data_IF_410388089008
#
_entry.id   IF_410388089008
#
_cell.length_a   1.000
_cell.length_b   1.000
_cell.length_c   1.000
_cell.angle_alpha   90.00
_cell.angle_beta   90.00
_cell.angle_gamma   90.00
#
_symmetry.space_group_name_H-M   'P 1'
#
loop_
_entity.id
_entity.type
_entity.pdbx_description
1 polymer ?
#
# COMPACT_ATOMS: atom_id res chain seq x y z
N UNK A 1 -3.55 26.38 54.23
CA UNK A 1 -2.55 27.22 53.86
C UNK A 1 -1.21 26.72 53.10
N UNK A 2 -1.38 27.16 51.86
CA UNK A 2 -0.68 26.86 50.44
C UNK A 2 0.38 28.10 50.67
N UNK A 3 0.94 26.80 49.82
CA UNK A 3 2.35 27.50 49.79
C UNK A 3 3.22 26.73 48.68
N UNK A 4 4.26 27.34 47.85
CA UNK A 4 3.58 27.14 46.17
C UNK A 4 4.69 26.37 45.63
N UNK A 5 4.21 26.18 44.03
CA UNK A 5 5.40 25.77 43.04
C UNK A 5 6.69 26.22 42.57
N UNK A 6 7.57 25.61 42.47
CA UNK A 6 8.52 26.07 41.40
C UNK A 6 8.29 26.20 39.53
N UNK A 7 8.48 26.91 39.06
CA UNK A 7 8.28 27.34 37.69
C UNK A 7 9.75 27.57 37.29
N UNK A 8 10.21 26.33 36.31
CA UNK A 8 11.36 26.94 35.90
C UNK A 8 10.77 27.37 34.73
N UNK A 9 11.40 29.18 34.55
CA UNK A 9 11.42 30.16 33.41
C UNK A 9 12.68 30.73 33.39
N UNK A 10 13.57 29.83 32.60
CA UNK A 10 14.44 30.83 31.79
C UNK A 10 15.37 29.99 30.83
N UNK A 11 15.87 31.09 29.46
CA UNK A 11 16.20 31.94 29.35
C UNK A 11 16.09 32.49 28.08
N UNK A 12 15.30 33.31 27.65
CA UNK A 12 15.20 34.31 26.19
C UNK A 12 15.54 35.76 26.85
N UNK A 13 16.58 36.12 26.45
CA UNK A 13 17.20 37.69 26.12
C UNK A 13 18.89 37.85 26.00
N UNK A 14 19.16 38.22 24.95
CA UNK A 14 20.46 38.85 24.84
C UNK A 14 20.17 38.94 23.36
N UNK A 15 19.83 40.65 23.06
CA UNK A 15 19.94 41.41 22.06
C UNK A 15 19.65 43.07 22.30
N UNK A 16 19.91 44.21 22.45
CA UNK A 16 19.81 45.50 22.57
C UNK A 16 20.53 45.96 22.79
N UNK A 17 21.64 47.22 22.37
CA UNK A 17 22.14 48.23 22.67
C UNK A 17 22.76 48.77 21.81
N UNK A 18 22.57 49.87 21.25
CA UNK A 18 23.14 51.50 21.24
C UNK A 18 24.15 51.67 19.35
N UNK A 19 23.45 52.63 18.99
CA UNK A 19 23.80 53.23 17.74
C UNK A 19 24.82 54.23 17.61
N UNK A 20 25.98 55.27 17.27
CA UNK A 20 25.84 55.84 16.75
C UNK A 20 27.41 56.36 15.91
N UNK A 21 27.86 56.30 14.70
CA UNK A 21 27.65 56.92 13.43
C UNK A 21 29.44 57.40 13.87
N UNK A 22 30.52 57.44 12.62
CA UNK A 22 31.38 58.44 11.61
C UNK A 22 32.16 57.33 10.76
N UNK A 23 31.91 57.64 9.66
CA UNK A 23 32.73 58.45 8.35
C UNK A 23 34.06 58.75 8.38
N UNK A 24 34.83 58.13 7.35
CA UNK A 24 34.18 58.35 5.43
C UNK A 24 35.42 57.31 5.31
N UNK A 25 35.44 57.10 3.57
CA UNK A 25 36.77 56.85 2.59
C UNK A 25 36.54 55.13 2.54
N UNK A 26 36.61 54.74 1.42
CA UNK A 26 36.28 54.74 0.16
C UNK A 26 36.99 53.57 -1.22
N UNK A 27 36.00 52.98 -1.69
CA UNK A 27 36.60 52.44 -2.76
C UNK A 27 34.81 51.71 -3.45
N UNK A 28 34.94 52.02 -4.52
CA UNK A 28 33.99 51.20 -5.37
C UNK A 28 34.27 49.95 -6.09
N UNK A 29 33.93 49.28 -5.93
CA UNK A 29 33.73 47.61 -6.43
C UNK A 29 32.35 47.56 -7.44
N UNK A 30 32.45 47.92 -8.21
CA UNK A 30 30.68 47.70 -9.35
C UNK A 30 30.83 45.78 -9.46
N UNK A 31 30.52 45.41 -8.07
CA UNK A 31 30.01 44.07 -8.06
C UNK A 31 28.61 43.92 -9.65
N UNK A 32 27.99 43.60 -10.69
CA UNK A 32 27.26 43.16 -11.03
C UNK A 32 26.09 42.37 -10.45
N UNK A 33 24.78 43.48 -10.12
CA UNK A 33 24.03 42.28 -9.52
C UNK A 33 22.92 41.86 -11.15
N UNK A 34 23.71 40.47 -11.75
CA UNK A 34 23.13 39.79 -12.37
C UNK A 34 21.63 39.27 -10.99
N UNK A 35 20.85 39.93 -11.97
CA UNK A 35 19.47 39.48 -11.36
C UNK A 35 19.30 37.85 -11.98
N UNK A 36 19.87 36.36 -11.33
CA UNK A 36 19.58 35.15 -11.53
C UNK A 36 17.93 35.40 -11.17
N UNK A 37 17.34 35.43 -12.21
CA UNK A 37 16.09 34.67 -12.23
C UNK A 37 15.91 33.02 -12.32
N UNK A 38 15.77 32.95 -10.39
CA UNK A 38 15.68 31.46 -10.44
C UNK A 38 14.54 30.88 -10.55
N UNK A 39 14.50 30.25 -12.35
CA UNK A 39 14.08 29.14 -12.19
C UNK A 39 14.02 28.22 -11.78
N UNK A 40 13.12 27.95 -10.25
CA UNK A 40 12.93 26.56 -10.55
C UNK A 40 12.91 25.88 -11.27
N UNK A 41 14.14 25.04 -11.44
CA UNK A 41 13.87 23.90 -11.85
C UNK A 41 12.72 22.64 -11.69
N UNK A 42 11.40 23.17 -11.46
CA UNK A 42 10.64 21.87 -11.79
C UNK A 42 11.27 20.64 -12.17
N UNK A 43 12.50 20.03 -10.99
CA UNK A 43 12.72 18.28 -11.56
C UNK A 43 11.45 17.77 -11.82
N UNK A 44 11.80 17.50 -13.33
CA UNK A 44 10.91 16.18 -13.99
C UNK A 44 10.45 15.15 -12.77
N UNK A 45 9.10 15.19 -12.86
CA UNK A 45 8.87 14.22 -11.73
C UNK A 45 8.87 13.23 -12.87
N UNK A 46 9.83 12.10 -12.61
CA UNK A 46 10.33 11.10 -13.27
C UNK A 46 8.73 10.48 -13.32
N UNK A 47 8.39 10.01 -14.06
CA UNK A 47 6.97 9.26 -13.66
C UNK A 47 7.36 7.48 -13.57
N UNK A 48 6.66 6.98 -12.42
CA UNK A 48 7.54 5.68 -12.19
C UNK A 48 6.51 5.08 -11.86
N UNK A 49 6.66 3.51 -11.47
CA UNK A 49 5.95 2.27 -10.62
C UNK A 49 6.36 2.38 -9.43
N UNK A 50 5.64 2.44 -8.65
CA UNK A 50 5.61 2.62 -7.27
C UNK A 50 4.82 1.41 -6.73
N UNK A 51 4.89 0.43 -5.81
CA UNK A 51 4.39 -0.79 -5.00
C UNK A 51 3.53 0.97 -3.62
N UNK A 52 2.36 1.18 -3.90
CA UNK A 52 1.58 1.95 -3.26
C UNK A 52 0.72 0.94 -2.01
N UNK A 53 0.72 -0.49 -2.00
CA UNK A 53 -0.08 -1.28 -1.45
C UNK A 53 0.66 -2.81 -1.36
N UNK A 54 1.06 -3.64 -0.35
CA UNK A 54 1.22 -4.99 -0.65
C UNK A 54 0.75 -5.74 0.45
N UNK A 55 1.04 -7.08 0.74
CA UNK A 55 0.60 -7.67 1.73
C UNK A 55 1.64 -9.30 1.32
N UNK A 56 2.26 -10.01 2.59
CA UNK A 56 2.75 -11.32 2.30
C UNK A 56 1.91 -12.37 2.43
N UNK A 57 1.85 -12.65 1.74
CA UNK A 57 0.92 -14.32 1.25
C UNK A 57 2.07 -15.19 2.71
N UNK A 58 1.08 -16.03 3.33
CA UNK A 58 1.53 -16.56 3.85
C UNK A 58 1.30 -18.09 4.26
N UNK A 59 0.41 -18.33 3.63
CA UNK A 59 -0.40 -20.01 3.33
C UNK A 59 -1.49 -20.32 2.75
N UNK A 60 -1.62 -21.29 2.61
CA UNK A 60 -2.73 -22.30 2.00
C UNK A 60 -4.11 -21.47 2.69
N UNK A 61 -5.14 -21.02 2.08
CA UNK A 61 -5.80 -20.71 2.90
C UNK A 61 -7.73 -21.75 3.69
N UNK A 62 -7.78 -22.01 4.58
CA UNK A 62 -9.22 -22.87 4.72
C UNK A 62 -10.82 -22.34 3.65
N UNK A 63 -10.77 -21.24 3.44
CA UNK A 63 -11.55 -21.13 2.41
C UNK A 63 -11.94 -21.46 1.67
N UNK A 64 -12.95 -22.33 1.01
CA UNK A 64 -12.91 -22.79 0.39
C UNK A 64 -13.98 -21.56 -0.78
N UNK A 65 -13.85 -21.35 -2.25
CA UNK A 65 -14.32 -20.77 -2.86
C UNK A 65 -15.22 -21.66 -4.39
N UNK A 66 -16.22 -21.57 -4.74
CA UNK A 66 -16.85 -22.34 -5.99
C UNK A 66 -17.83 -21.76 -6.42
N UNK A 67 -17.25 -21.07 -7.94
CA UNK A 67 -18.13 -20.62 -8.78
C UNK A 67 -18.63 -18.93 -8.05
N UNK A 68 -17.76 -18.16 -7.71
CA UNK A 68 -17.85 -17.15 -7.04
C UNK A 68 -17.18 -15.75 -6.84
N UNK A 69 -17.28 -14.77 -6.63
CA UNK A 69 -16.59 -13.63 -6.09
C UNK A 69 -15.91 -13.42 -4.87
N UNK A 70 -14.84 -13.25 -5.56
CA UNK A 70 -14.21 -12.30 -3.89
C UNK A 70 -13.96 -10.87 -4.14
N UNK A 71 -13.77 -9.76 -3.12
CA UNK A 71 -13.69 -8.57 -3.20
C UNK A 71 -12.75 -8.13 -1.84
N UNK A 72 -11.10 -8.06 -2.73
CA UNK A 72 -10.18 -7.85 -1.76
C UNK A 72 -10.40 -5.85 -0.80
N UNK A 73 -9.98 -5.23 -0.39
CA UNK A 73 -9.69 -4.20 0.11
C UNK A 73 -8.40 -3.73 0.66
N UNK A 74 -8.18 -2.58 -0.27
CA UNK A 74 -6.50 -2.31 0.12
C UNK A 74 -6.59 -0.59 0.24
N UNK A 75 -5.58 -0.48 1.20
CA UNK A 75 -5.98 1.06 1.35
C UNK A 75 -4.16 1.23 0.48
N UNK A 76 -3.85 1.96 -0.83
CA UNK A 76 -2.49 2.94 -1.06
C UNK A 76 -2.08 3.66 -0.58
N UNK A 77 -0.94 3.58 -0.09
CA UNK A 77 -0.41 4.56 0.66
C UNK A 77 0.25 6.16 -0.44
N UNK A 78 0.50 5.33 -1.71
CA UNK A 78 0.67 6.53 -2.49
C UNK A 78 -0.49 6.74 -3.14
N UNK A 79 -0.41 8.06 -4.38
CA UNK A 79 -1.45 8.19 -5.66
C UNK A 79 -0.40 8.35 -6.79
N UNK A 80 -1.23 8.14 -8.14
CA UNK A 80 -0.70 7.78 -9.35
C UNK A 80 -1.79 8.24 -10.35
N UNK A 81 -1.44 8.35 -11.46
CA UNK A 81 -2.50 7.87 -13.00
C UNK A 81 -2.78 7.00 -13.44
N UNK A 82 -2.32 5.71 -12.91
CA UNK A 82 -2.17 4.42 -13.86
C UNK A 82 -2.06 3.41 -12.56
N UNK A 83 -2.81 1.68 -11.93
CA UNK A 83 -2.60 1.48 -11.41
C UNK A 83 -2.00 -0.22 -12.22
N UNK A 84 -1.76 -0.94 -11.16
CA UNK A 84 -1.32 -2.46 -11.77
C UNK A 84 -1.73 -3.20 -10.44
N UNK A 85 -2.18 -4.54 -10.66
CA UNK A 85 -2.28 -5.56 -9.49
C UNK A 85 -1.93 -6.70 -9.74
N UNK A 86 -1.01 -7.10 -8.85
CA UNK A 86 -0.37 -8.48 -8.92
C UNK A 86 -1.13 -9.26 -8.05
N UNK A 87 -1.28 -10.81 -8.45
CA UNK A 87 -2.32 -11.58 -7.89
C UNK A 87 -0.85 -13.02 -7.78
N UNK A 88 -0.80 -13.38 -6.59
CA UNK A 88 -0.19 -14.80 -6.49
C UNK A 88 -1.04 -15.75 -6.05
N UNK A 89 -0.25 -16.95 -6.25
CA UNK A 89 -0.75 -18.47 -6.22
C UNK A 89 0.25 -19.03 -5.57
N UNK A 90 0.97 -18.67 -4.69
CA UNK A 90 2.28 -19.40 -4.18
C UNK A 90 2.20 -20.47 -3.58
N UNK A 91 1.26 -20.30 -2.78
CA UNK A 91 0.74 -21.54 -1.93
C UNK A 91 -0.37 -22.44 -2.40
N UNK A 92 -0.56 -21.99 -3.75
CA UNK A 92 -2.23 -22.80 -4.76
C UNK A 92 -1.08 -23.86 -4.64
N UNK A 93 -1.82 -25.56 -4.70
CA UNK A 93 -1.22 -26.48 -5.03
C UNK A 93 -1.65 -27.07 -6.69
N UNK A 94 -2.58 -26.26 -7.11
CA UNK A 94 -3.12 -26.16 -8.42
C UNK A 94 -3.19 -24.71 -9.62
N UNK A 95 -3.18 -24.91 -10.50
CA UNK A 95 -3.60 -23.87 -11.32
C UNK A 95 -4.95 -22.90 -10.71
N UNK A 96 -4.43 -21.39 -10.95
CA UNK A 96 -5.74 -20.56 -10.09
C UNK A 96 -6.47 -20.28 -11.87
N UNK A 97 -7.31 -20.39 -11.89
CA UNK A 97 -8.06 -19.62 -12.84
C UNK A 97 -9.10 -18.75 -12.41
N UNK A 98 -8.33 -17.37 -12.75
CA UNK A 98 -9.29 -15.80 -12.51
C UNK A 98 -10.00 -16.00 -13.88
N UNK A 99 -11.32 -15.89 -13.60
CA UNK A 99 -12.64 -15.88 -14.98
C UNK A 99 -12.75 -14.28 -15.63
N UNK A 100 -12.97 -13.21 -14.31
CA UNK A 100 -12.68 -11.95 -14.60
C UNK A 100 -12.20 -11.32 -13.18
N UNK A 101 -11.53 -9.97 -13.44
CA UNK A 101 -11.12 -9.56 -12.32
C UNK A 101 -11.71 -7.65 -12.83
N UNK A 102 -11.87 -7.30 -11.70
CA UNK A 102 -11.98 -5.59 -11.81
C UNK A 102 -11.14 -4.95 -9.92
N UNK A 103 -11.01 -3.90 -10.77
CA UNK A 103 -10.48 -2.69 -9.53
C UNK A 103 -11.64 -1.43 -9.75
N UNK A 104 -12.13 -0.82 -8.56
CA UNK A 104 -12.63 0.50 -8.79
C UNK A 104 -12.27 0.81 -7.47
N UNK A 105 -12.27 2.02 -6.74
CA UNK A 105 -12.74 2.81 -5.35
C UNK A 105 -13.71 2.59 -4.60
N UNK A 106 -13.17 2.23 -3.83
CA UNK A 106 -14.62 1.96 -2.31
C UNK A 106 -15.64 3.39 -2.19
N UNK A 107 -16.69 3.03 -1.99
CA UNK A 107 -17.47 3.89 -1.84
C UNK A 107 -17.93 4.01 -0.82
N UNK A 108 -18.34 2.81 0.07
CA UNK A 108 -18.63 2.20 1.76
C UNK A 108 -18.84 0.60 1.68
N UNK A 109 -18.10 0.32 1.93
CA UNK A 109 -17.95 -1.06 2.64
C UNK A 109 -17.63 -2.53 0.91
N UNK A 110 -18.47 -2.78 0.68
CA UNK A 110 -18.14 -3.48 -0.78
C UNK A 110 -18.72 -2.52 -1.77
N UNK A 111 -19.59 -1.70 -1.46
CA UNK A 111 -19.85 -0.62 -3.00
C UNK A 111 -18.99 0.18 -3.06
N UNK A 112 -18.83 0.16 -4.54
CA UNK A 112 -18.07 1.24 -4.85
C UNK A 112 -18.36 2.32 -5.85
N UNK A 113 -17.19 3.40 -6.09
CA UNK A 113 -17.78 4.51 -6.61
C UNK A 113 -18.58 4.45 -7.93
N UNK A 114 -20.18 5.23 -8.45
CA UNK A 114 -20.56 4.87 -9.91
C UNK A 114 -19.88 4.89 -10.86
N UNK A 115 -19.61 4.46 -11.94
CA UNK A 115 -18.72 4.28 -13.08
C UNK A 115 -17.42 4.39 -13.09
N UNK A 116 -16.78 4.07 -11.85
CA UNK A 116 -15.66 3.69 -11.54
C UNK A 116 -14.69 2.71 -11.67
N UNK A 117 -15.97 1.42 -11.56
CA UNK A 117 -15.38 -0.23 -11.50
C UNK A 117 -14.01 -0.46 -12.83
N UNK A 118 -13.20 -0.39 -13.19
CA UNK A 118 -12.58 -0.83 -14.45
C UNK A 118 -11.97 -2.20 -14.11
N UNK A 119 -12.15 -3.07 -15.30
CA UNK A 119 -11.57 -4.51 -15.49
C UNK A 119 -10.23 -4.27 -15.45
N UNK A 120 -10.10 -5.40 -15.11
CA UNK A 120 -8.18 -5.57 -14.97
C UNK A 120 -7.84 -6.57 -15.94
N UNK A 121 -7.01 -6.45 -16.73
CA UNK A 121 -6.64 -7.42 -18.37
C UNK A 121 -5.46 -8.14 -17.71
N UNK A 122 -4.86 -9.17 -18.40
CA UNK A 122 -3.77 -9.62 -18.45
C UNK A 122 -2.81 -10.16 -19.34
N UNK A 123 -2.41 -9.50 -20.16
CA UNK A 123 -2.17 -9.73 -21.59
C UNK A 123 -2.95 -9.26 -22.64
N UNK A 124 -3.71 -8.40 -21.83
CA UNK A 124 -4.63 -7.58 -22.86
C UNK A 124 -6.06 -9.24 -22.65
N UNK A 125 -6.02 -10.21 -22.03
CA UNK A 125 -7.46 -11.15 -21.96
C UNK A 125 -7.78 -10.73 -20.43
N UNK A 126 -9.31 -10.65 -20.49
CA UNK A 126 -10.12 -10.94 -19.36
C UNK A 126 -10.22 -11.90 -17.97
N UNK A 127 -9.15 -12.89 -18.39
CA UNK A 127 -9.15 -14.29 -17.93
C UNK A 127 -7.55 -14.17 -17.85
N UNK A 128 -7.12 -14.92 -16.56
CA UNK A 128 -5.84 -15.75 -16.56
C UNK A 128 -6.10 -16.50 -15.87
N UNK A 129 -4.35 -17.66 -16.28
CA UNK A 129 -4.59 -18.98 -15.34
C UNK A 129 -3.03 -18.63 -14.60
N UNK A 130 -3.09 -18.79 -13.41
CA UNK A 130 -1.88 -18.91 -12.73
C UNK A 130 -1.51 -19.95 -11.94
N UNK A 131 -0.47 -20.50 -12.54
CA UNK A 131 0.37 -22.04 -12.22
C UNK A 131 0.22 -21.95 -10.36
N UNK A 132 0.22 -23.08 -10.10
CA UNK A 132 0.77 -23.48 -9.16
C UNK A 132 2.11 -22.93 -8.29
N UNK A 133 2.55 -21.84 -7.31
CA UNK A 133 3.27 -21.41 -6.82
C UNK A 133 3.97 -20.01 -7.63
N UNK A 134 2.88 -20.03 -8.40
CA UNK A 134 3.15 -18.51 -9.12
C UNK A 134 2.72 -17.45 -9.33
N UNK A 135 2.86 -15.90 -10.03
CA UNK A 135 2.05 -14.82 -10.09
C UNK A 135 2.27 -14.28 -11.01
N UNK A 136 1.25 -13.19 -11.44
CA UNK A 136 1.18 -12.45 -12.60
C UNK A 136 0.39 -10.81 -12.30
N UNK A 137 1.00 -9.89 -12.98
CA UNK A 137 0.74 -8.95 -13.17
C UNK A 137 -0.44 -8.44 -13.99
N UNK A 138 -1.03 -7.22 -13.93
CA UNK A 138 -2.27 -7.18 -14.88
C UNK A 138 -1.19 -6.21 -16.03
N UNK A 139 -1.91 -5.87 -16.76
CA UNK A 139 -1.48 -5.01 -17.60
C UNK A 139 -1.86 -3.38 -16.91
N UNK A 140 -1.37 -2.02 -17.30
CA UNK A 140 -1.78 -0.68 -17.27
C UNK A 140 -3.15 -0.84 -16.94
N UNK A 141 -4.07 0.24 -15.58
CA UNK A 141 -5.13 0.52 -15.71
C UNK A 141 -5.22 2.18 -15.64
N UNK A 142 -5.44 2.66 -16.69
CA UNK A 142 -6.04 4.99 -16.51
C UNK A 142 -6.48 4.54 -15.50
N UNK A 143 -6.33 5.20 -14.23
CA UNK A 143 -7.50 5.32 -13.35
C UNK A 143 -6.59 6.47 -12.22
N UNK A 144 -6.96 7.25 -12.10
CA UNK A 144 -6.64 8.31 -11.07
C UNK A 144 -6.67 7.78 -9.59
N UNK A 145 -5.51 7.32 -8.65
CA UNK A 145 -5.34 6.84 -7.72
C UNK A 145 -4.93 8.36 -6.82
N UNK A 146 -5.32 8.29 -5.06
CA UNK A 146 -5.23 9.52 -4.27
C UNK A 146 -4.95 8.35 -3.60
N UNK A 147 -3.42 8.84 -2.48
CA UNK A 147 -2.82 8.28 -1.76
C UNK A 147 -4.12 8.15 -0.42
N UNK A 148 -3.81 7.18 0.42
CA UNK A 148 -4.60 6.80 1.16
C UNK A 148 -6.42 6.46 0.91
N UNK A 149 -6.65 6.45 -0.58
CA UNK A 149 -7.66 5.76 -0.52
C UNK A 149 -7.76 4.24 -1.14
N UNK A 150 -9.09 4.04 -0.35
CA UNK A 150 -8.93 2.09 -0.83
C UNK A 150 -9.56 2.22 -1.90
N UNK A 151 -8.86 0.84 -2.47
CA UNK A 151 -9.21 0.47 -3.67
C UNK A 151 -9.78 -1.09 -3.34
N UNK A 152 -10.86 -1.34 -4.29
CA UNK A 152 -11.24 -3.02 -4.52
C UNK A 152 -11.15 -3.68 -5.67
N UNK A 153 -10.37 -4.69 -5.41
CA UNK A 153 -9.99 -5.64 -6.20
C UNK A 153 -11.26 -6.64 -6.48
N UNK A 154 -11.58 -7.28 -6.76
CA UNK A 154 -13.04 -8.15 -7.36
C UNK A 154 -12.77 -9.21 -8.19
N UNK A 155 -12.55 -10.25 -7.88
CA UNK A 155 -11.71 -11.49 -8.45
C UNK A 155 -12.62 -12.86 -8.58
N UNK A 156 -13.55 -12.64 -9.85
CA UNK A 156 -14.19 -14.14 -10.37
C UNK A 156 -13.54 -15.11 -10.25
N UNK A 157 -13.94 -16.39 -9.58
CA UNK A 157 -13.36 -17.48 -9.28
C UNK A 157 -14.40 -18.29 -10.06
N UNK A 158 -14.22 -19.09 -11.68
CA UNK A 158 -15.10 -19.91 -11.69
C UNK A 158 -14.91 -21.38 -11.64
N UNK A 159 -14.15 -21.56 -10.86
CA UNK A 159 -13.72 -23.34 -10.39
C UNK A 159 -14.49 -23.50 -9.19
N UNK A 160 -14.41 -24.89 -9.10
CA UNK A 160 -14.73 -25.27 -7.45
C UNK A 160 -13.86 -25.91 -6.81
N UNK A 161 -14.22 -24.99 -5.30
CA UNK A 161 -13.20 -25.80 -4.01
C UNK A 161 -11.92 -25.27 -4.37
N UNK A 162 -11.89 -23.66 -4.74
CA UNK A 162 -10.62 -23.20 -5.18
C UNK A 162 -10.23 -22.68 -3.86
N UNK A 163 -9.01 -23.06 -3.27
CA UNK A 163 -8.33 -22.33 -1.75
C UNK A 163 -7.26 -21.44 -1.89
N UNK A 164 -7.43 -20.25 -1.35
CA UNK A 164 -6.59 -18.66 -1.73
C UNK A 164 -5.60 -19.37 -1.19
N UNK A 165 -4.40 -18.83 -1.73
CA UNK A 165 -3.00 -18.23 -1.27
C UNK A 165 -3.89 -16.81 -0.98
N UNK A 166 -3.42 -17.09 0.83
CA UNK A 166 -3.50 -16.30 1.70
C UNK A 166 -2.73 -15.59 2.61
N UNK A 167 -3.08 -13.94 2.74
CA UNK A 167 -2.64 -13.55 4.56
C UNK A 167 -3.83 -13.51 5.45
N UNK A 168 -3.34 -14.25 6.65
CA UNK A 168 -3.84 -14.91 7.61
C UNK A 168 -4.79 -13.23 8.17
N UNK A 169 -3.67 -12.18 8.26
CA UNK A 169 -4.07 -10.99 9.40
C UNK A 169 -4.03 -9.90 8.86
N UNK A 170 -5.02 -9.46 7.54
CA UNK A 170 -4.68 -8.75 6.90
C UNK A 170 -5.90 -7.10 7.49
N UNK A 171 -6.60 -7.67 8.60
CA UNK A 171 -7.25 -6.91 9.72
C UNK A 171 -7.89 -5.57 8.84
N UNK A 172 -8.23 -5.74 7.57
CA UNK A 172 -9.39 -5.01 6.57
C UNK A 172 -10.29 -5.96 6.24
N UNK A 173 -11.41 -5.58 6.55
CA UNK A 173 -12.78 -5.90 6.12
C UNK A 173 -12.92 -6.14 4.28
N UNK A 174 -12.49 -7.47 3.80
CA UNK A 174 -12.90 -7.68 2.87
C UNK A 174 -14.66 -8.71 2.45
N UNK A 175 -14.61 -8.69 0.84
CA UNK A 175 -15.82 -9.23 0.85
C UNK A 175 -15.93 -10.66 0.23
N UNK A 176 -17.27 -11.17 0.11
CA UNK A 176 -17.70 -12.53 -0.94
C UNK A 176 -18.87 -12.90 -1.23
N UNK A 177 -18.81 -12.72 -2.17
CA UNK A 177 -20.90 -13.27 -2.85
C UNK A 177 -20.53 -14.79 -2.45
N UNK A 178 -21.29 -15.15 -2.25
CA UNK A 178 -22.39 -16.69 -1.99
C UNK A 178 -21.40 -17.74 -2.65
N UNK A 179 -21.28 -19.14 -2.39
CA UNK A 179 -20.80 -20.07 -3.69
C UNK A 179 -21.85 -20.34 -4.41
N UNK A 180 -21.66 -20.05 -5.61
CA UNK A 180 -22.41 -20.14 -6.61
C UNK A 180 -23.14 -19.43 -6.95
N UNK A 181 -22.47 -18.27 -7.30
CA UNK A 181 -23.41 -16.68 -7.50
C UNK A 181 -22.90 -16.38 -8.36
N UNK A 182 -21.84 -17.12 -9.15
CA UNK A 182 -20.98 -16.77 -10.20
C UNK A 182 -20.40 -15.22 -10.08
N UNK A 183 -19.87 -15.42 -11.91
CA UNK A 183 -19.48 -13.71 -11.78
C UNK A 183 -20.16 -12.62 -11.47
N UNK A 184 -19.68 -11.93 -10.49
CA UNK A 184 -20.73 -10.42 -10.11
C UNK A 184 -19.13 -9.19 -9.76
N UNK A 185 -18.09 -9.76 -10.40
CA UNK A 185 -16.70 -9.08 -10.36
C UNK A 185 -16.89 -7.15 -10.49
N UNK A 186 -17.47 -7.30 -12.08
CA UNK A 186 -18.46 -5.88 -12.72
C UNK A 186 -19.73 -4.90 -11.44
N UNK A 187 -19.62 -5.53 -10.45
CA UNK A 187 -20.84 -5.10 -9.94
C UNK A 187 -20.46 -4.06 -8.67
N UNK A 188 -20.75 -2.82 -8.94
CA UNK A 188 -20.18 -1.40 -8.40
C UNK A 188 -21.46 -1.87 -7.08
N UNK A 189 -22.37 -2.11 -6.65
CA UNK A 189 -23.17 -2.67 -6.03
C UNK A 189 -22.60 -3.75 -4.68
N UNK A 190 -23.05 -3.19 -2.85
CA UNK A 190 -22.61 -4.35 -2.23
C UNK A 190 -23.49 -5.43 -2.65
N UNK A 191 -24.92 -5.26 -3.29
CA UNK A 191 -25.75 -6.61 -2.56
C UNK A 191 -25.25 -7.72 -2.90
N UNK A 192 -24.35 -7.76 -3.68
CA UNK A 192 -24.02 -9.68 -3.78
C UNK A 192 -23.00 -9.75 -3.38
N UNK A 193 -22.80 -9.22 -2.16
CA UNK A 193 -21.49 -9.59 -1.01
C UNK A 193 -22.19 -9.79 -0.14
N UNK A 194 -22.50 -10.77 0.31
CA UNK A 194 -23.11 -11.59 1.96
C UNK A 194 -22.09 -12.09 2.70
N UNK A 195 -20.88 -12.44 2.55
CA UNK A 195 -19.97 -12.47 3.11
C UNK A 195 -19.09 -11.51 3.46
N UNK A 196 -18.45 -12.20 4.77
CA UNK A 196 -17.19 -11.17 4.53
C UNK A 196 -15.85 -11.69 5.25
N UNK A 197 -14.63 -11.71 5.21
CA UNK A 197 -13.28 -12.11 5.56
C UNK A 197 -12.51 -10.62 6.10
N UNK A 198 -11.63 -11.36 7.26
CA UNK A 198 -10.23 -10.12 7.51
C UNK A 198 -8.59 -10.69 6.97
N UNK A 199 -8.91 -11.76 5.65
CA UNK A 199 -7.58 -12.39 5.17
C UNK A 199 -7.64 -11.84 3.76
N UNK A 200 -6.55 -11.70 3.54
CA UNK A 200 -6.69 -11.01 1.73
C UNK A 200 -6.19 -12.80 0.98
N UNK A 201 -6.50 -12.29 0.27
CA UNK A 201 -7.02 -14.10 -0.84
C UNK A 201 -6.18 -13.39 -2.17
N UNK A 202 -5.11 -13.96 -2.81
CA UNK A 202 -4.31 -13.56 -3.61
C UNK A 202 -3.74 -12.55 -4.42
N UNK A 203 -4.46 -11.35 -4.09
CA UNK A 203 -4.22 -10.41 -3.87
C UNK A 203 -2.93 -9.64 -3.09
N UNK A 204 -1.94 -9.55 -3.85
CA UNK A 204 -0.33 -9.74 -3.49
C UNK A 204 -0.12 -7.96 -3.59
N UNK A 205 -0.43 -7.13 -4.28
CA UNK A 205 0.13 -5.96 -4.25
C UNK A 205 -1.03 -5.50 -5.48
N UNK A 206 -0.44 -3.72 -5.18
CA UNK A 206 -1.38 -2.66 -6.11
C UNK A 206 -0.07 -1.69 -6.12
N UNK A 207 0.57 -1.34 -7.30
CA UNK A 207 1.09 -0.90 -7.98
C UNK A 207 0.82 0.42 -8.65
N UNK A 208 1.38 1.85 -8.36
CA UNK A 208 1.06 3.13 -8.75
C UNK A 208 1.62 3.66 -10.01
N UNK A 209 1.21 3.99 -11.01
CA UNK A 209 2.12 5.08 -11.66
C UNK A 209 1.80 6.16 -11.41
N UNK A 210 3.68 6.52 -10.60
CA UNK A 210 3.60 8.46 -10.21
C UNK A 210 4.12 9.27 -10.49
N UNK A 211 3.71 10.12 -10.28
CA UNK A 211 4.74 11.55 -10.74
C UNK A 211 5.36 11.76 -9.23
N UNK A 212 4.79 11.84 -8.31
CA UNK A 212 4.72 12.22 -6.98
C UNK A 212 5.73 11.58 -5.96
N UNK A 213 5.48 9.82 -6.24
CA UNK A 213 5.72 9.00 -5.36
C UNK A 213 7.08 9.05 -5.26
N UNK A 214 8.47 9.56 -4.24
CA UNK A 214 9.77 8.78 -4.43
C UNK A 214 10.28 7.66 -4.34
N UNK A 215 9.41 6.44 -4.29
CA UNK A 215 9.99 5.19 -3.74
C UNK A 215 8.91 4.59 -3.14
N UNK A 216 8.84 3.22 -2.61
CA UNK A 216 8.95 3.09 -1.37
C UNK A 216 9.52 2.37 -0.33
N UNK A 217 8.85 1.93 0.95
CA UNK A 217 9.28 1.74 2.17
C UNK A 217 8.71 0.26 2.62
N UNK A 218 9.18 -0.57 2.26
CA UNK A 218 8.80 -1.90 2.67
C UNK A 218 9.05 -2.28 4.62
N UNK A 219 7.80 -2.44 5.33
CA UNK A 219 7.86 -2.59 6.55
C UNK A 219 7.81 -4.19 6.56
N UNK A 220 9.03 -4.92 6.55
CA UNK A 220 9.45 -6.38 6.82
C UNK A 220 9.51 -6.97 8.65
N UNK A 221 8.54 -7.74 8.45
CA UNK A 221 8.73 -8.25 9.78
C UNK A 221 7.92 -9.44 10.67
N UNK A 222 7.31 -9.39 11.80
CA UNK A 222 7.01 -10.41 12.49
C UNK A 222 5.60 -9.63 12.35
N UNK A 223 4.59 -9.93 13.97
CA UNK A 223 3.23 -10.13 14.11
C UNK A 223 3.46 -8.38 14.79
N UNK A 224 4.34 -7.48 15.11
CA UNK A 224 4.38 -6.05 15.07
C UNK A 224 4.59 -5.52 13.62
N UNK A 225 5.29 -5.82 12.82
CA UNK A 225 4.87 -5.43 11.11
C UNK A 225 3.24 -5.66 10.83
N UNK A 226 3.05 -7.04 11.03
CA UNK A 226 1.77 -7.22 10.33
C UNK A 226 0.30 -6.04 10.82
N UNK A 227 0.60 -6.02 11.89
CA UNK A 227 -0.36 -5.29 12.77
C UNK A 227 -1.19 -6.20 13.87
N UNK A 228 -0.91 -6.82 14.25
CA UNK A 228 -1.10 -7.48 15.91
C UNK A 228 -1.97 -6.27 16.45
N UNK A 229 -3.10 -6.65 17.64
CA UNK A 229 -3.50 -5.32 17.96
C UNK A 229 -4.41 -4.47 17.30
N UNK A 230 -3.84 -4.15 15.74
CA UNK A 230 -4.90 -3.11 15.38
C UNK A 230 -5.99 -3.47 15.62
N UNK A 231 -6.63 -2.33 15.54
CA UNK A 231 -8.15 -1.95 15.19
C UNK A 231 -8.54 -2.53 13.89
N UNK A 232 -9.20 -2.91 13.75
CA UNK A 232 -10.18 -3.98 12.49
C UNK A 232 -10.82 -2.61 11.27
N UNK A 233 -10.45 -2.28 10.42
CA UNK A 233 -10.57 -1.43 9.66
C UNK A 233 -10.21 -0.05 9.90
N UNK A 234 -9.38 -0.06 10.85
CA UNK A 234 -9.15 1.96 11.15
C UNK A 234 -7.86 2.04 10.36
N UNK A 235 -7.19 0.84 10.41
CA UNK A 235 -5.55 0.93 9.26
C UNK A 235 -4.93 2.14 10.55
N UNK A 236 -4.43 1.74 11.90
CA UNK A 236 -4.01 2.66 13.12
C UNK A 236 -2.43 1.48 12.93
N UNK A 237 -2.12 0.95 12.06
CA UNK A 237 -0.49 0.10 12.32
C UNK A 237 0.28 1.19 12.13
N UNK A 238 1.41 0.80 12.53
CA UNK A 238 3.04 2.07 12.71
C UNK A 238 2.68 2.26 11.01
N UNK A 239 2.88 1.49 10.35
CA UNK A 239 2.90 1.74 8.81
C UNK A 239 2.45 2.97 8.13
N UNK A 240 0.79 2.88 8.68
CA UNK A 240 -0.41 3.40 8.01
C UNK A 240 -0.08 5.09 8.56
N UNK A 241 0.57 5.35 10.17
CA UNK A 241 1.09 6.13 10.61
C UNK A 241 2.03 6.71 10.31
N UNK A 242 3.37 6.04 9.89
CA UNK A 242 4.09 6.79 9.25
C UNK A 242 3.64 7.42 7.60
N UNK A 243 2.92 6.29 6.74
CA UNK A 243 2.56 7.30 5.79
C UNK A 243 1.71 7.83 5.87
N UNK A 244 0.78 8.36 6.84
CA UNK A 244 0.07 9.45 7.16
C UNK A 244 1.32 10.70 7.31
N UNK A 245 2.32 10.31 7.98
CA UNK A 245 2.91 11.61 8.38
C UNK A 245 3.68 12.07 7.51
N UNK A 246 4.60 11.62 6.57
CA UNK A 246 5.25 11.17 5.30
C UNK A 246 4.38 12.43 4.21
N UNK A 247 2.94 11.62 3.66
CA UNK A 247 2.19 12.72 3.24
C UNK A 247 1.90 13.84 3.77
N UNK A 248 1.77 14.14 5.29
CA UNK A 248 1.28 15.63 5.87
C UNK A 248 2.55 16.80 5.36
N UNK A 249 3.74 15.40 5.34
CA UNK A 249 5.61 16.31 5.70
C UNK A 249 5.82 16.59 3.98
N UNK A 250 5.22 16.28 3.00
CA UNK A 250 5.69 15.97 1.46
C UNK A 250 4.41 16.01 0.83
N UNK A 251 3.10 16.35 0.45
CA UNK A 251 2.11 15.34 -0.37
C UNK A 251 2.25 15.59 -1.42
N UNK A 252 3.16 16.24 -2.29
CA UNK A 252 3.94 16.01 -3.61
C UNK A 252 5.40 15.11 -3.44
N UNK A 253 6.04 14.87 -2.75
CA UNK A 253 7.26 14.45 -2.65
C UNK A 253 7.01 13.13 -1.21
N UNK A 254 6.99 11.74 -1.32
CA UNK A 254 6.62 11.45 0.11
C UNK A 254 6.87 9.78 -0.53
N UNK A 255 7.59 8.92 0.03
CA UNK A 255 7.51 7.60 -0.89
C UNK A 255 6.18 6.92 0.17
N UNK A 256 5.64 5.65 -0.81
CA UNK A 256 5.00 4.52 -0.15
C UNK A 256 5.16 4.00 0.63
N UNK A 257 4.44 3.30 1.82
CA UNK A 257 4.69 2.60 2.59
C UNK A 257 3.81 0.78 2.34
N UNK A 258 4.41 0.27 2.17
CA UNK A 258 4.35 -1.51 1.83
C UNK A 258 4.39 -2.31 3.04
N UNK A 259 3.52 -3.06 3.87
CA UNK A 259 3.48 -4.43 4.83
C UNK A 259 3.64 -5.57 4.64
N UNK A 260 4.52 -5.92 4.51
CA UNK A 260 5.13 -7.68 4.73
C UNK A 260 5.32 -8.19 5.64
N UNK A 261 4.81 -7.93 6.81
CA UNK A 261 4.55 -8.55 7.86
C UNK A 261 3.93 -10.00 8.08
N UNK A 262 4.32 -10.23 8.72
CA UNK A 262 3.65 -12.08 8.75
C UNK A 262 3.62 -12.30 10.49
N UNK A 263 2.38 -12.58 11.39
CA UNK A 263 2.42 -12.95 12.57
C UNK A 263 3.63 -14.10 13.14
N UNK A 264 4.17 -14.21 14.30
CA UNK A 264 5.20 -15.21 14.48
C UNK A 264 6.51 -15.53 13.60
N UNK A 265 6.60 -14.49 12.93
CA UNK A 265 7.50 -15.47 11.80
C UNK A 265 8.99 -14.87 12.13
N UNK A 266 10.04 -15.17 12.14
CA UNK A 266 11.29 -15.64 12.35
C UNK A 266 12.31 -15.29 11.02
N UNK A 267 13.72 -14.21 11.14
CA UNK A 267 14.46 -14.07 9.87
C UNK A 267 15.06 -15.34 9.48
N UNK A 268 15.39 -16.29 10.62
CA UNK A 268 15.79 -17.85 10.25
C UNK A 268 15.16 -18.90 10.44
N UNK A 269 15.21 -20.20 10.00
CA UNK A 269 14.40 -21.33 10.57
C UNK A 269 15.61 -22.02 11.78
N UNK A 270 17.07 -21.43 11.82
CA UNK A 270 18.02 -21.83 12.41
C UNK A 270 17.39 -21.48 13.92
N UNK A 271 17.52 -23.12 15.17
CA UNK A 271 17.03 -22.84 16.02
C UNK A 271 15.58 -22.63 16.68
N UNK A 272 14.91 -22.36 15.58
CA UNK A 272 13.62 -22.16 16.04
C UNK A 272 12.63 -22.71 15.04
N UNK A 273 12.07 -23.53 15.33
CA UNK A 273 10.10 -23.85 14.34
C UNK A 273 9.31 -23.06 13.70
N UNK A 274 9.45 -22.35 13.14
CA UNK A 274 8.36 -21.16 12.98
C UNK A 274 7.30 -22.07 12.73
N UNK A 275 5.98 -21.54 12.68
CA UNK A 275 4.47 -21.81 12.67
C UNK A 275 4.49 -21.88 11.51
N UNK A 276 3.78 -23.31 10.68
CA UNK A 276 3.77 -23.75 9.30
C UNK A 276 3.12 -22.43 8.31
N UNK A 277 2.51 -21.11 8.91
CA UNK A 277 1.75 -20.11 8.16
C UNK A 277 2.61 -18.72 8.62
N UNK A 278 4.08 -19.10 8.32
CA UNK A 278 5.42 -18.28 8.95
C UNK A 278 6.54 -18.46 8.10
N UNK A 279 6.41 -18.52 7.10
CA UNK A 279 7.58 -18.58 6.16
C UNK A 279 9.02 -17.99 7.04
N UNK A 280 10.50 -18.42 7.43
CA UNK A 280 10.81 -17.52 7.53
C UNK A 280 11.78 -16.11 6.09
N UNK A 281 11.96 -15.47 7.08
CA UNK A 281 12.20 -13.75 6.31
C UNK A 281 13.39 -14.10 5.67
N UNK A 282 14.56 -14.99 5.49
CA UNK A 282 15.40 -15.39 4.44
C UNK A 282 15.08 -15.66 3.63
N UNK A 283 13.76 -16.49 3.28
CA UNK A 283 13.29 -17.35 2.64
C UNK A 283 12.17 -16.54 1.67
N UNK A 284 11.52 -15.11 1.79
CA UNK A 284 10.59 -14.71 1.68
C UNK A 284 10.99 -13.17 0.95
N UNK A 285 12.56 -12.46 1.08
CA UNK A 285 12.81 -11.45 0.79
C UNK A 285 12.82 -11.21 -0.18
N UNK A 286 12.90 -12.60 -1.44
CA UNK A 286 13.26 -11.65 -3.14
C UNK A 286 11.73 -11.27 -3.11
N UNK A 287 10.44 -12.03 -2.51
CA UNK A 287 9.35 -12.05 -2.58
C UNK A 287 8.81 -10.61 -2.44
N UNK A 288 8.96 -10.34 -0.90
CA UNK A 288 7.98 -9.75 -0.30
C UNK A 288 8.82 -8.48 -0.15
N UNK A 289 9.98 -8.41 -0.33
CA UNK A 289 11.06 -7.07 -0.49
C UNK A 289 11.64 -6.40 -1.80
N UNK A 290 11.85 -7.58 -2.49
CA UNK A 290 13.03 -6.91 -3.76
C UNK A 290 12.06 -6.81 -4.95
N UNK A 291 10.92 -7.86 -4.78
CA UNK A 291 10.07 -7.51 -5.87
C UNK A 291 9.30 -6.31 -6.12
N UNK A 292 9.14 -5.97 -5.15
CA UNK A 292 8.23 -4.49 -5.20
C UNK A 292 8.89 -3.17 -6.41
N UNK A 293 8.18 -2.79 -6.80
CA UNK A 293 8.51 -1.29 -7.90
C UNK A 293 8.85 -0.10 -6.83
N UNK A 294 9.86 0.27 -7.34
CA UNK A 294 9.99 1.45 -6.39
C UNK A 294 11.04 1.53 -4.86
N UNK A 295 11.53 0.42 -4.19
CA UNK A 295 12.33 -0.03 -2.93
C UNK A 295 13.37 0.79 -2.97
N UNK A 296 13.48 1.67 -1.69
CA UNK A 296 14.85 2.40 -1.68
C UNK A 296 15.17 2.36 0.03
#
# INVERSE_FOLDING_TARGET
MVRPLITWTALNEAIEMTRTLMVLAGLTAVAGFGLASGASAQADADVRWVTAWGTSQQSLGSTTITNATVRMIARVTAGGGSVRVRLDNTFGETPLVIGEAYIGPVMRRAALTPGSNNQVRFDSSGTVTIPAGGTVESDPIEMDVMARQDLAVSLYIPEANVQPSQHGQAYVTSYLSDNGSGNVASTESAEPFTGTTTSTFWLKAIDVLSESATGSIVGFGDSITDGSCSTLDAHDRWQDWVAARLYLASPDAHPAMVNEGIGGNTVTSEGVQPPPNSPPGIERLERDVFSHDGVT
#
